data_IF_656952310645
#
_entry.id   IF_656952310645
#
_cell.length_a   1.000
_cell.length_b   1.000
_cell.length_c   1.000
_cell.angle_alpha   90.00
_cell.angle_beta   90.00
_cell.angle_gamma   90.00
#
_symmetry.space_group_name_H-M   'P 1'
#
loop_
_entity.id
_entity.type
_entity.pdbx_description
1 polymer ?
#
# COMPACT_ATOMS: atom_id res chain seq x y z
N UNK A 1 -38.12 -30.35 -17.31
CA UNK A 1 -37.20 -31.18 -16.31
C UNK A 1 -37.13 -29.94 -15.46
N UNK A 2 -37.90 -30.01 -14.25
CA UNK A 2 -37.63 -29.08 -13.18
C UNK A 2 -35.94 -29.34 -12.35
N UNK A 3 -35.83 -27.73 -12.66
CA UNK A 3 -34.24 -27.67 -12.10
C UNK A 3 -34.15 -28.42 -10.83
N UNK A 4 -32.86 -29.07 -10.20
CA UNK A 4 -32.74 -29.69 -8.93
C UNK A 4 -33.05 -28.30 -7.74
N UNK A 5 -33.79 -28.80 -7.24
CA UNK A 5 -34.06 -27.74 -6.25
C UNK A 5 -33.00 -27.75 -5.38
N UNK A 6 -32.01 -26.88 -4.73
CA UNK A 6 -30.65 -27.09 -4.42
C UNK A 6 -31.29 -26.83 -2.43
N UNK A 7 -30.41 -27.73 -2.13
CA UNK A 7 -30.76 -27.62 -0.36
C UNK A 7 -30.93 -26.45 0.38
N UNK A 8 -31.71 -25.95 0.66
CA UNK A 8 -31.94 -24.67 1.43
C UNK A 8 -30.53 -24.95 2.81
N UNK A 9 -29.95 -24.23 2.57
CA UNK A 9 -28.69 -23.84 3.10
C UNK A 9 -29.45 -23.04 4.51
N UNK A 10 -28.98 -23.21 5.77
CA UNK A 10 -29.34 -22.43 7.34
C UNK A 10 -27.71 -21.50 7.52
N UNK A 11 -27.61 -19.94 7.09
CA UNK A 11 -27.28 -19.50 7.59
C UNK A 11 -26.65 -19.61 9.03
N UNK A 12 -25.24 -19.53 9.44
CA UNK A 12 -24.82 -20.03 11.19
C UNK A 12 -24.92 -21.07 11.49
N UNK A 13 -25.01 -22.10 10.55
CA UNK A 13 -25.15 -23.26 11.64
C UNK A 13 -24.23 -23.72 12.33
N UNK A 14 -23.42 -23.14 13.31
CA UNK A 14 -22.34 -23.29 14.69
C UNK A 14 -21.38 -22.33 14.23
N UNK A 15 -20.16 -22.20 13.83
CA UNK A 15 -19.02 -21.41 14.21
C UNK A 15 -19.07 -21.06 12.75
N UNK A 16 -18.34 -20.09 12.52
CA UNK A 16 -18.15 -19.05 11.25
C UNK A 16 -17.10 -20.10 10.57
N UNK A 17 -17.32 -20.12 8.89
CA UNK A 17 -16.58 -21.06 8.44
C UNK A 17 -16.41 -20.16 6.96
N UNK A 18 -14.87 -20.75 6.93
CA UNK A 18 -14.49 -19.70 5.48
C UNK A 18 -13.49 -20.59 4.84
N UNK A 19 -13.99 -20.83 3.45
CA UNK A 19 -12.69 -21.32 2.77
C UNK A 19 -12.06 -20.26 1.64
N UNK A 20 -10.80 -20.37 1.91
CA UNK A 20 -10.62 -18.75 0.76
C UNK A 20 -9.99 -19.87 -0.02
N UNK A 21 -9.57 -19.50 -1.42
CA UNK A 21 -8.81 -19.71 -2.40
C UNK A 21 -8.42 -18.74 -3.46
N UNK A 22 -7.72 -19.15 -4.15
CA UNK A 22 -6.65 -18.17 -4.87
C UNK A 22 -6.27 -18.80 -6.28
N UNK A 23 -7.27 -17.95 -7.38
CA UNK A 23 -6.81 -18.72 -8.88
C UNK A 23 -6.05 -17.54 -9.81
N UNK A 24 -4.77 -18.26 -10.35
CA UNK A 24 -4.11 -17.13 -11.12
C UNK A 24 -4.85 -17.28 -12.50
N UNK A 25 -5.00 -16.16 -12.96
CA UNK A 25 -5.50 -15.84 -14.46
C UNK A 25 -4.19 -16.40 -15.56
N UNK A 26 -5.02 -16.46 -16.42
CA UNK A 26 -3.80 -16.31 -17.89
C UNK A 26 -3.70 -15.18 -18.34
N UNK A 27 -3.96 -14.05 -17.84
CA UNK A 27 -3.01 -12.87 -17.49
C UNK A 27 -1.95 -12.33 -16.68
N UNK A 28 -2.37 -13.50 -15.68
CA UNK A 28 -1.46 -12.97 -14.55
C UNK A 28 -1.60 -12.72 -13.39
N UNK A 29 -3.16 -11.63 -12.96
CA UNK A 29 -3.73 -11.48 -12.10
C UNK A 29 -4.43 -12.54 -11.33
N UNK A 30 -4.72 -12.74 -10.32
CA UNK A 30 -5.45 -13.50 -9.40
C UNK A 30 -6.56 -12.91 -9.29
N UNK A 31 -7.97 -13.97 -8.88
CA UNK A 31 -8.78 -14.49 -7.96
C UNK A 31 -9.28 -14.85 -6.78
N UNK A 32 -9.70 -14.01 -5.74
CA UNK A 32 -10.34 -14.57 -4.67
C UNK A 32 -11.52 -15.69 -4.70
N UNK A 33 -11.79 -16.49 -4.32
CA UNK A 33 -13.32 -17.32 -4.41
C UNK A 33 -13.16 -18.26 -3.39
N UNK A 34 -14.48 -18.67 -2.79
CA UNK A 34 -14.79 -19.54 -1.94
C UNK A 34 -16.12 -20.02 -1.08
N UNK A 35 -15.98 -19.92 -0.37
CA UNK A 35 -17.33 -20.27 0.84
C UNK A 35 -17.42 -20.00 1.77
N UNK A 36 -18.27 -19.71 2.44
CA UNK A 36 -18.85 -19.52 4.23
C UNK A 36 -20.58 -19.79 4.64
N UNK A 37 -20.90 -20.18 5.25
CA UNK A 37 -21.55 -20.06 5.69
C UNK A 37 -22.24 -19.03 6.94
N UNK A 38 -21.29 -17.85 6.65
CA UNK A 38 -22.44 -16.20 6.58
C UNK A 38 -23.91 -16.25 5.82
N UNK A 39 -24.87 -15.29 6.22
CA UNK A 39 -26.05 -15.31 5.51
C UNK A 39 -25.53 -14.50 4.28
N UNK A 40 -26.04 -14.76 3.46
CA UNK A 40 -26.75 -14.50 1.79
C UNK A 40 -26.62 -12.97 2.25
N UNK A 41 -25.74 -12.21 1.07
CA UNK A 41 -25.90 -10.41 0.88
C UNK A 41 -24.88 -9.93 2.01
N UNK A 42 -24.41 -10.92 3.63
CA UNK A 42 -22.88 -10.47 4.08
C UNK A 42 -21.94 -9.92 2.75
N UNK A 43 -22.16 -8.43 3.27
CA UNK A 43 -21.03 -7.76 2.67
C UNK A 43 -19.48 -7.98 3.29
N UNK A 44 -18.28 -8.31 2.36
CA UNK A 44 -17.12 -8.68 2.33
C UNK A 44 -16.49 -8.05 1.64
N UNK A 45 -14.76 -7.62 2.70
CA UNK A 45 -13.69 -6.68 1.72
C UNK A 45 -12.74 -8.43 1.36
N UNK A 46 -12.14 -8.03 0.60
CA UNK A 46 -11.49 -8.97 0.36
C UNK A 46 -9.69 -8.58 -0.39
N UNK A 47 -9.03 -8.39 0.29
CA UNK A 47 -7.20 -7.90 0.03
C UNK A 47 -6.37 -9.03 -0.61
N UNK A 48 -5.48 -8.63 -1.07
CA UNK A 48 -4.02 -9.24 -1.78
C UNK A 48 -2.82 -7.81 -1.40
N UNK A 49 -2.33 -8.82 -0.87
CA UNK A 49 -1.22 -7.61 -0.08
C UNK A 49 0.29 -8.27 -0.57
N UNK A 50 1.31 -8.08 -1.18
CA UNK A 50 2.35 -8.37 -0.86
C UNK A 50 3.14 -8.54 0.14
N UNK A 51 3.98 -9.50 1.04
CA UNK A 51 4.26 -9.82 1.80
C UNK A 51 5.61 -8.53 1.89
N UNK A 52 6.64 -8.18 0.81
CA UNK A 52 7.49 -7.52 1.22
C UNK A 52 7.00 -5.96 1.30
N UNK A 53 7.53 -5.40 2.50
CA UNK A 53 6.78 -3.67 2.76
C UNK A 53 7.09 -3.20 0.96
N UNK A 54 5.73 -2.76 0.93
CA UNK A 54 5.69 -1.79 -0.29
C UNK A 54 5.18 -2.20 -1.33
N UNK A 55 5.12 -3.62 -1.01
CA UNK A 55 4.35 -4.28 -2.44
C UNK A 55 3.20 -4.26 -3.30
N UNK A 56 2.94 -4.46 -4.27
CA UNK A 56 1.37 -4.35 -4.37
C UNK A 56 0.37 -4.96 -3.31
N UNK A 57 -0.75 -4.07 -3.19
CA UNK A 57 -1.58 -3.84 -2.32
C UNK A 57 -3.11 -3.78 -3.00
N UNK A 58 -3.71 -4.32 -3.07
CA UNK A 58 -5.75 -4.69 -4.09
C UNK A 58 -6.37 -4.77 -2.68
N UNK A 59 -7.59 -4.32 -3.19
CA UNK A 59 -8.46 -4.49 -2.16
C UNK A 59 -10.26 -4.97 -2.90
N UNK A 60 -11.10 -5.65 -2.78
CA UNK A 60 -12.10 -5.66 -3.69
C UNK A 60 -13.17 -5.99 -2.85
N UNK A 61 -14.34 -5.62 -3.04
CA UNK A 61 -15.61 -5.79 -2.20
C UNK A 61 -16.79 -6.69 -3.01
N UNK A 62 -17.26 -7.58 -2.66
CA UNK A 62 -18.39 -8.70 -2.83
C UNK A 62 -19.39 -8.99 -1.83
N UNK A 63 -20.76 -9.74 -2.05
CA UNK A 63 -21.55 -10.36 -1.30
C UNK A 63 -21.42 -11.57 -1.33
N UNK A 64 -21.79 -12.09 -0.46
CA UNK A 64 -22.07 -13.78 -0.41
C UNK A 64 -23.45 -13.68 -1.05
N UNK A 65 -23.08 -15.29 -1.84
CA UNK A 65 -24.17 -15.69 -2.90
C UNK A 65 -25.26 -16.39 -1.78
N UNK A 66 -26.45 -16.65 -2.32
CA UNK A 66 -27.64 -17.93 -2.13
C UNK A 66 -26.99 -19.15 -1.43
N UNK A 67 -26.18 -19.83 -2.35
CA UNK A 67 -25.62 -20.75 -2.13
C UNK A 67 -23.78 -20.61 -0.85
N UNK A 68 -23.70 -19.53 -0.47
CA UNK A 68 -22.80 -18.93 0.41
C UNK A 68 -21.17 -19.06 -0.24
N UNK A 69 -21.27 -19.12 -1.40
CA UNK A 69 -20.07 -19.12 -2.27
C UNK A 69 -19.76 -17.24 -2.03
N UNK A 70 -18.64 -16.75 -2.57
CA UNK A 70 -18.54 -15.60 -2.91
C UNK A 70 -17.11 -15.59 -4.23
N UNK A 71 -16.56 -14.34 -4.75
CA UNK A 71 -15.85 -14.38 -5.62
C UNK A 71 -15.61 -12.63 -6.13
N UNK A 72 -14.19 -12.30 -6.00
CA UNK A 72 -13.75 -10.95 -5.90
C UNK A 72 -13.34 -10.95 -7.57
N UNK A 73 -13.09 -9.36 -7.78
CA UNK A 73 -12.41 -8.72 -8.70
C UNK A 73 -11.09 -9.90 -9.29
N UNK A 74 -11.04 -9.58 -10.18
CA UNK A 74 -9.20 -9.68 -10.29
C UNK A 74 -8.49 -8.59 -9.74
N UNK A 75 -7.90 -9.30 -9.04
CA UNK A 75 -6.37 -8.79 -8.20
C UNK A 75 -4.77 -8.39 -9.20
N UNK A 76 -4.49 -7.20 -9.48
CA UNK A 76 -3.23 -7.29 -10.04
C UNK A 76 -3.14 -6.31 -10.86
N UNK A 77 -1.94 -5.35 -11.44
CA UNK A 77 -1.78 -4.62 -12.27
C UNK A 77 -2.18 -5.17 -13.95
N UNK A 78 -2.15 -4.30 -14.85
CA UNK A 78 -2.07 -4.83 -16.33
C UNK A 78 -0.83 -5.81 -16.53
N UNK A 79 -0.56 -6.96 -16.83
CA UNK A 79 0.20 -7.97 -17.13
C UNK A 79 0.83 -8.68 -15.53
N UNK A 80 -0.11 -8.80 -14.76
CA UNK A 80 -0.11 -9.79 -13.71
C UNK A 80 0.67 -9.22 -12.53
N UNK A 81 0.43 -10.04 -11.27
CA UNK A 81 0.94 -10.15 -10.21
C UNK A 81 2.88 -10.18 -9.89
N UNK A 82 3.74 -9.68 -9.52
CA UNK A 82 4.95 -9.58 -10.01
C UNK A 82 5.06 -11.33 -8.99
N UNK A 83 6.71 -11.93 -9.50
CA UNK A 83 6.96 -13.27 -8.30
C UNK A 83 6.75 -13.17 -6.97
N UNK A 84 6.44 -13.33 -6.06
CA UNK A 84 6.77 -13.27 -5.11
C UNK A 84 5.44 -14.07 -3.48
N UNK A 85 5.99 -13.83 -2.32
CA UNK A 85 4.62 -14.12 -1.22
C UNK A 85 3.70 -13.18 -1.07
N UNK A 86 2.48 -13.46 -0.89
CA UNK A 86 1.33 -12.89 -0.93
C UNK A 86 0.61 -13.33 0.02
N UNK A 87 -0.11 -12.42 0.57
CA UNK A 87 -1.18 -12.76 1.55
C UNK A 87 -2.48 -12.43 1.07
N UNK A 88 -3.69 -13.14 0.66
CA UNK A 88 -5.08 -13.44 0.67
C UNK A 88 -5.81 -13.00 1.49
N UNK A 89 -6.43 -11.96 2.13
CA UNK A 89 -7.47 -11.86 3.38
C UNK A 89 -8.50 -11.73 3.14
N UNK A 90 -9.40 -11.96 3.86
CA UNK A 90 -11.16 -12.08 3.56
C UNK A 90 -11.54 -11.71 5.03
N UNK A 91 -12.30 -10.14 4.75
CA UNK A 91 -12.93 -9.28 6.08
C UNK A 91 -14.49 -9.62 6.08
N UNK A 92 -14.94 -9.91 7.15
CA UNK A 92 -16.73 -9.44 7.17
C UNK A 92 -16.14 -8.18 8.42
N UNK A 93 -16.83 -6.91 7.97
CA UNK A 93 -16.54 -5.91 8.37
C UNK A 93 -17.32 -5.82 9.51
N UNK A 94 -17.80 -4.68 10.78
CA UNK A 94 -18.22 -4.99 11.20
C UNK A 94 -19.71 -4.78 11.68
N UNK A 95 -20.65 -5.48 12.01
CA UNK A 95 -22.36 -6.11 11.86
C UNK A 95 -23.00 -4.44 11.35
N UNK A 96 -22.42 -3.59 11.92
CA UNK A 96 -23.39 -2.56 11.98
C UNK A 96 -23.21 -1.81 10.58
N UNK A 97 -21.84 -2.17 9.43
CA UNK A 97 -22.16 -1.75 7.88
C UNK A 97 -23.18 -2.91 7.26
N UNK A 98 -23.66 -3.46 8.03
CA UNK A 98 -24.36 -5.11 7.39
C UNK A 98 -25.72 -4.74 7.21
N UNK A 99 -26.35 -5.41 5.96
CA UNK A 99 -27.40 -4.68 5.50
C UNK A 99 -28.43 -5.52 6.45
N UNK A 100 -30.13 -4.75 6.66
CA UNK A 100 -30.92 -5.72 8.11
C UNK A 100 -31.29 -6.54 8.09
N UNK A 101 -31.21 -7.29 6.72
CA UNK A 101 -31.33 -9.29 6.60
C UNK A 101 -29.99 -9.56 7.31
N UNK A 102 -29.16 -9.48 6.78
CA UNK A 102 -27.92 -10.14 7.55
C UNK A 102 -27.99 -9.65 9.20
N UNK A 103 -28.08 -8.52 9.46
CA UNK A 103 -27.93 -7.86 10.74
C UNK A 103 -28.80 -8.96 11.75
N UNK A 104 -30.29 -9.27 11.10
CA UNK A 104 -31.74 -9.85 11.98
C UNK A 104 -31.08 -11.36 12.58
N UNK A 105 -29.75 -12.00 11.33
CA UNK A 105 -29.47 -13.51 11.62
C UNK A 105 -28.09 -13.21 11.92
N UNK A 106 -26.90 -12.46 12.06
CA UNK A 106 -25.81 -12.37 12.79
C UNK A 106 -26.06 -11.59 14.28
N UNK A 107 -27.09 -11.03 14.54
CA UNK A 107 -27.12 -10.06 15.62
C UNK A 107 -26.34 -8.82 15.04
N UNK A 108 -27.50 -7.53 15.61
CA UNK A 108 -26.98 -6.10 15.84
C UNK A 108 -25.60 -5.59 15.69
N UNK A 109 -25.00 -6.42 16.96
CA UNK A 109 -23.71 -5.80 17.18
C UNK A 109 -22.39 -7.23 16.96
N UNK A 110 -23.41 -8.39 16.34
CA UNK A 110 -22.79 -9.87 15.70
C UNK A 110 -22.68 -10.74 16.92
N UNK A 111 -23.34 -10.55 17.80
CA UNK A 111 -24.24 -11.45 19.31
C UNK A 111 -24.03 -13.22 18.09
N UNK A 112 -23.91 -13.45 17.24
CA UNK A 112 -24.53 -14.99 17.38
C UNK A 112 -23.49 -15.42 16.45
N UNK A 113 -22.47 -14.28 16.02
CA UNK A 113 -21.01 -14.81 15.67
C UNK A 113 -20.20 -15.51 16.20
N UNK A 114 -19.46 -17.03 16.28
CA UNK A 114 -19.04 -17.53 17.15
C UNK A 114 -17.36 -18.32 16.44
N UNK A 115 -16.43 -18.72 17.06
CA UNK A 115 -15.72 -19.57 16.16
C UNK A 115 -13.85 -19.04 16.20
N UNK A 116 -13.30 -19.25 15.74
CA UNK A 116 -11.86 -18.91 15.76
C UNK A 116 -11.51 -17.84 14.50
N UNK A 117 -12.42 -17.68 13.55
CA UNK A 117 -13.16 -16.37 12.68
C UNK A 117 -12.77 -14.98 12.90
N UNK A 118 -13.52 -15.33 14.49
CA UNK A 118 -14.17 -14.00 14.68
C UNK A 118 -13.46 -13.26 15.97
N UNK A 119 -13.38 -12.06 15.27
CA UNK A 119 -12.24 -11.26 16.07
C UNK A 119 -13.01 -10.26 17.08
N UNK A 120 -13.08 -9.94 18.10
CA UNK A 120 -14.00 -8.81 18.81
C UNK A 120 -12.37 -7.76 19.57
N UNK A 121 -12.90 -6.49 18.94
CA UNK A 121 -11.55 -5.44 19.45
C UNK A 121 -12.54 -4.33 19.72
N UNK A 122 -11.60 -3.08 20.05
CA UNK A 122 -12.57 -1.76 20.56
C UNK A 122 -13.28 -1.33 19.49
N UNK A 123 -13.35 -1.53 18.09
CA UNK A 123 -14.21 -1.20 17.04
C UNK A 123 -15.66 -1.85 16.37
N UNK A 124 -15.73 -2.89 17.34
CA UNK A 124 -16.53 -4.13 17.18
C UNK A 124 -16.03 -5.43 16.58
N UNK A 125 -16.94 -6.63 16.63
CA UNK A 125 -16.30 -7.52 16.16
C UNK A 125 -16.40 -8.26 14.37
N UNK A 126 -15.83 -8.74 14.35
CA UNK A 126 -15.14 -8.74 13.03
C UNK A 126 -14.95 -9.94 12.62
N UNK A 127 -15.10 -10.47 11.44
CA UNK A 127 -14.60 -12.58 10.47
C UNK A 127 -13.68 -11.95 10.33
N UNK A 128 -12.24 -12.60 10.28
CA UNK A 128 -11.36 -12.88 9.35
C UNK A 128 -10.65 -13.78 8.95
N UNK A 129 -9.99 -14.16 7.63
CA UNK A 129 -9.53 -15.50 7.49
C UNK A 129 -8.49 -15.17 6.64
N UNK A 130 -7.34 -15.42 6.42
CA UNK A 130 -5.94 -15.33 5.64
C UNK A 130 -5.57 -16.59 5.25
N UNK A 131 -4.58 -16.41 4.06
CA UNK A 131 -4.19 -17.59 3.65
C UNK A 131 -2.93 -16.71 2.25
N UNK A 132 -1.65 -17.31 2.79
CA UNK A 132 -0.70 -16.88 2.39
C UNK A 132 -0.79 -17.76 1.10
N UNK A 133 0.07 -17.02 -0.07
CA UNK A 133 -0.04 -18.37 -1.60
C UNK A 133 1.42 -17.23 -2.19
N UNK A 134 1.94 -17.81 -3.12
CA UNK A 134 3.16 -17.25 -4.01
C UNK A 134 2.75 -17.64 -5.80
N UNK A 135 3.36 -16.33 -5.93
CA UNK A 135 3.66 -16.29 -7.64
C UNK A 135 4.86 -16.40 -8.21
N UNK A 136 4.49 -17.40 -9.42
CA UNK A 136 6.16 -17.78 -9.63
C UNK A 136 7.23 -18.61 -9.45
N UNK A 137 6.36 -19.44 -8.38
CA UNK A 137 7.21 -21.02 -7.96
C UNK A 137 8.12 -20.92 -6.82
N UNK A 138 9.07 -22.11 -6.92
CA UNK A 138 9.69 -22.01 -4.87
C UNK A 138 10.81 -20.95 -5.25
N UNK A 139 11.05 -20.43 -6.42
CA UNK A 139 12.17 -19.02 -5.97
C UNK A 139 11.54 -17.47 -5.78
N UNK A 140 10.05 -17.26 -6.04
CA UNK A 140 9.10 -16.18 -5.51
C UNK A 140 9.69 -15.87 -4.19
N UNK A 141 10.17 -16.50 -2.94
CA UNK A 141 10.69 -15.55 -1.55
C UNK A 141 12.20 -14.71 -2.29
N UNK A 142 13.29 -15.49 -3.18
CA UNK A 142 14.21 -15.08 -3.57
C UNK A 142 13.80 -13.96 -4.32
N UNK A 143 13.24 -14.12 -5.54
CA UNK A 143 13.19 -12.66 -6.58
C UNK A 143 11.96 -11.92 -5.67
N UNK A 144 11.40 -12.02 -4.19
CA UNK A 144 11.21 -10.74 -3.74
C UNK A 144 12.07 -10.11 -2.75
N UNK A 145 13.10 -10.77 -2.33
CA UNK A 145 13.72 -10.59 -1.43
C UNK A 145 14.74 -9.77 -2.11
N UNK A 146 15.31 -10.08 -3.25
CA UNK A 146 15.77 -9.13 -4.35
C UNK A 146 15.64 -8.01 -4.07
N UNK A 147 14.30 -7.92 -5.35
CA UNK A 147 13.65 -6.94 -5.36
C UNK A 147 13.31 -6.03 -4.15
N UNK A 148 13.01 -6.47 -3.11
CA UNK A 148 13.17 -5.79 -1.81
C UNK A 148 14.26 -4.74 -1.73
N UNK A 149 15.85 -5.00 -1.70
CA UNK A 149 16.81 -5.05 -1.75
C UNK A 149 17.33 -4.05 -2.83
N UNK A 150 16.85 -4.28 -3.55
CA UNK A 150 16.84 -2.82 -4.86
C UNK A 150 16.31 -2.20 -4.78
N UNK A 151 15.01 -1.90 -4.12
CA UNK A 151 13.89 -0.77 -3.69
C UNK A 151 14.72 -0.06 -2.32
N UNK A 152 15.19 -0.57 -1.62
CA UNK A 152 16.51 0.16 -1.19
C UNK A 152 17.38 0.62 -1.10
N UNK A 153 18.04 -0.01 -2.51
CA UNK A 153 19.45 0.86 -2.62
C UNK A 153 18.69 1.97 -3.61
N UNK A 154 17.88 1.72 -4.34
CA UNK A 154 17.14 2.94 -5.25
C UNK A 154 16.90 4.14 -3.99
N UNK A 155 15.95 3.77 -2.92
CA UNK A 155 15.74 4.84 -2.64
C UNK A 155 17.42 5.62 -1.45
N UNK A 156 18.02 4.79 -1.83
CA UNK A 156 19.25 5.33 -1.07
C UNK A 156 20.02 6.36 -1.97
N UNK A 157 20.21 5.69 -3.44
CA UNK A 157 20.87 6.71 -4.19
C UNK A 157 19.97 7.63 -4.45
N UNK A 158 17.78 7.87 -4.05
CA UNK A 158 17.39 9.21 -4.32
C UNK A 158 17.53 10.17 -3.05
N UNK A 159 18.48 9.54 -2.06
CA UNK A 159 18.58 10.26 -0.50
C UNK A 159 19.52 11.36 -0.85
N UNK A 160 20.84 10.62 -1.61
CA UNK A 160 22.20 11.06 -2.16
C UNK A 160 21.37 12.39 -2.65
N UNK A 161 21.11 11.93 -4.12
CA UNK A 161 20.75 12.85 -5.17
C UNK A 161 20.03 14.15 -4.57
N UNK A 162 18.82 13.93 -3.39
CA UNK A 162 18.78 15.33 -2.79
C UNK A 162 19.50 15.85 -1.71
N UNK A 163 20.03 15.43 -0.91
CA UNK A 163 21.27 15.90 -0.48
C UNK A 163 22.25 16.77 -1.40
N UNK A 164 22.78 15.79 -2.26
CA UNK A 164 23.31 16.59 -3.50
C UNK A 164 22.87 18.20 -4.12
N UNK A 165 21.51 17.46 -4.48
CA UNK A 165 20.71 19.21 -4.54
C UNK A 165 20.71 19.97 -3.59
N UNK A 166 20.77 19.85 -2.40
CA UNK A 166 20.42 20.80 -1.72
C UNK A 166 21.62 21.85 -1.00
N UNK A 167 22.74 20.82 -1.25
CA UNK A 167 23.66 21.25 -0.94
C UNK A 167 24.59 22.41 -2.28
N UNK A 168 24.02 22.10 -3.32
CA UNK A 168 23.92 22.80 -4.57
C UNK A 168 23.63 24.04 -4.55
N UNK A 169 22.07 23.78 -4.09
CA UNK A 169 21.27 24.82 -3.76
C UNK A 169 21.52 26.51 -2.88
N UNK A 170 22.48 25.80 -1.68
CA UNK A 170 22.92 26.27 -0.79
C UNK A 170 24.47 27.04 -1.53
N UNK A 171 24.91 26.29 -2.20
CA UNK A 171 26.58 26.97 -3.02
C UNK A 171 26.23 28.20 -3.93
N UNK A 172 25.10 28.07 -4.38
CA UNK A 172 24.86 28.80 -5.96
C UNK A 172 24.07 30.07 -5.26
N UNK A 173 23.36 29.78 -4.02
CA UNK A 173 22.69 31.02 -3.47
C UNK A 173 24.03 32.33 -2.75
N UNK A 174 24.72 31.25 -1.99
CA UNK A 174 25.54 31.74 -1.57
C UNK A 174 26.82 32.15 -2.26
N UNK A 175 27.06 32.07 -3.58
CA UNK A 175 27.88 32.79 -4.54
C UNK A 175 27.28 33.85 -5.52
N UNK A 176 25.63 34.27 -5.27
CA UNK A 176 24.82 35.50 -5.79
C UNK A 176 25.40 35.51 -7.24
N UNK A 177 25.92 34.45 -7.77
CA UNK A 177 26.32 34.39 -9.23
C UNK A 177 25.02 33.91 -10.50
N UNK A 178 24.26 35.19 -11.14
CA UNK A 178 23.23 34.71 -11.38
C UNK A 178 23.41 33.76 -13.22
N UNK A 179 25.11 33.82 -13.16
CA UNK A 179 24.85 32.39 -14.83
C UNK A 179 24.79 31.30 -13.83
N UNK A 180 25.44 31.04 -12.79
CA UNK A 180 25.11 29.72 -11.98
C UNK A 180 24.34 29.61 -11.64
N UNK A 181 23.42 30.18 -11.25
CA UNK A 181 22.18 30.42 -10.85
C UNK A 181 20.72 29.58 -11.92
N UNK A 182 21.20 30.44 -12.84
CA UNK A 182 20.40 30.32 -14.14
C UNK A 182 20.81 28.68 -14.79
N UNK A 183 22.40 27.82 -14.90
CA UNK A 183 22.64 26.85 -15.34
C UNK A 183 21.79 25.44 -14.08
N UNK A 184 22.15 26.40 -13.02
CA UNK A 184 21.36 25.19 -11.54
C UNK A 184 20.03 25.06 -12.08
N UNK A 185 19.19 26.11 -12.05
CA UNK A 185 17.84 26.30 -12.08
C UNK A 185 17.56 25.45 -12.83
N UNK A 186 17.37 25.30 -14.61
CA UNK A 186 17.59 24.24 -15.27
C UNK A 186 17.78 22.88 -15.42
N UNK A 187 18.82 22.49 -14.91
CA UNK A 187 18.85 21.45 -13.84
C UNK A 187 18.22 20.92 -12.78
N UNK A 188 17.95 21.75 -11.64
CA UNK A 188 17.03 21.26 -10.89
C UNK A 188 16.01 21.13 -11.42
N UNK A 189 15.39 22.13 -12.08
CA UNK A 189 13.86 21.64 -12.68
C UNK A 189 13.55 20.39 -13.45
N UNK A 190 14.41 19.91 -14.46
CA UNK A 190 14.89 18.69 -14.93
C UNK A 190 15.55 17.38 -14.15
N UNK A 191 15.94 17.42 -13.07
CA UNK A 191 16.34 16.41 -11.88
C UNK A 191 14.79 16.41 -11.67
N UNK A 192 14.24 17.68 -10.29
CA UNK A 192 12.73 17.35 -9.93
C UNK A 192 11.67 16.69 -10.36
N UNK A 193 11.64 16.84 -12.14
CA UNK A 193 10.52 15.82 -12.60
C UNK A 193 10.92 14.72 -12.78
N UNK A 194 12.19 14.34 -13.12
CA UNK A 194 12.62 13.00 -13.28
C UNK A 194 12.51 11.91 -12.20
N UNK A 195 12.44 12.87 -11.23
CA UNK A 195 12.52 11.99 -9.38
C UNK A 195 10.43 12.01 -9.48
N UNK A 196 9.94 12.70 -9.63
CA UNK A 196 8.48 13.09 -9.58
C UNK A 196 7.98 12.09 -10.59
N UNK A 197 8.71 11.17 -11.50
CA UNK A 197 8.09 10.47 -12.78
C UNK A 197 8.23 8.97 -12.05
N UNK A 198 9.55 9.04 -11.11
CA UNK A 198 10.29 8.04 -11.19
C UNK A 198 8.88 7.27 -9.29
N UNK A 199 8.57 8.57 -9.00
CA UNK A 199 8.29 8.04 -7.29
C UNK A 199 6.87 8.05 -7.67
N UNK A 200 5.89 7.95 -8.81
CA UNK A 200 4.86 7.77 -8.87
C UNK A 200 4.77 6.55 -9.35
N UNK A 201 6.14 5.71 -10.25
CA UNK A 201 5.98 4.44 -10.80
C UNK A 201 5.95 3.58 -9.32
N UNK A 202 6.64 4.00 -8.22
CA UNK A 202 7.06 3.23 -7.02
C UNK A 202 5.71 3.25 -5.97
N UNK A 203 5.01 2.45 -5.98
CA UNK A 203 4.15 2.54 -5.19
C UNK A 203 4.98 1.81 -3.88
N UNK A 204 4.67 2.61 -2.92
CA UNK A 204 4.23 2.53 -1.99
C UNK A 204 3.85 3.91 -1.15
N UNK A 205 2.96 4.42 -0.54
CA UNK A 205 2.69 5.64 0.39
C UNK A 205 3.88 5.54 1.50
N UNK A 206 4.39 4.57 2.19
CA UNK A 206 5.90 4.87 2.92
C UNK A 206 7.18 5.16 2.29
N UNK A 207 7.17 5.48 0.93
CA UNK A 207 8.06 5.88 0.02
C UNK A 207 8.11 7.92 -0.22
N UNK A 208 6.79 8.09 0.23
CA UNK A 208 6.19 9.20 0.04
C UNK A 208 6.81 10.12 1.46
N UNK A 209 7.40 9.01 2.83
CA UNK A 209 7.56 10.01 4.23
C UNK A 209 9.19 10.10 3.93
N UNK A 210 9.56 9.12 3.49
CA UNK A 210 11.36 8.85 3.60
C UNK A 210 12.30 9.60 2.13
N UNK A 211 11.74 10.01 1.13
CA UNK A 211 12.40 10.36 0.08
C UNK A 211 10.97 11.62 -0.55
N UNK A 212 9.86 11.41 -0.39
CA UNK A 212 9.04 12.65 -0.77
C UNK A 212 8.88 13.60 -0.15
N UNK A 213 9.39 14.00 1.03
CA UNK A 213 9.19 15.07 2.19
C UNK A 213 10.29 15.64 1.93
N UNK A 214 11.50 15.35 2.37
CA UNK A 214 12.76 15.49 1.45
C UNK A 214 12.82 16.74 0.50
N UNK A 215 12.21 15.73 -1.04
CA UNK A 215 12.74 16.44 -2.18
C UNK A 215 11.61 17.92 -2.22
N UNK A 216 10.21 17.52 -1.37
CA UNK A 216 8.98 18.85 -1.48
C UNK A 216 9.72 20.37 -0.55
N UNK A 217 10.95 19.46 0.55
CA UNK A 217 11.71 20.86 0.99
C UNK A 217 12.60 21.06 0.14
N UNK A 218 13.41 20.65 -0.47
CA UNK A 218 14.44 21.28 -1.49
C UNK A 218 13.80 21.94 -2.40
N UNK A 219 12.37 21.88 -3.41
CA UNK A 219 11.54 22.25 -4.37
C UNK A 219 11.26 23.10 -3.72
N UNK A 220 10.62 23.72 -2.31
CA UNK A 220 10.17 24.96 -1.33
C UNK A 220 11.19 26.41 -1.50
N UNK A 221 12.31 25.41 -0.96
CA UNK A 221 13.81 26.09 -1.03
C UNK A 221 14.52 26.75 -2.27
N UNK A 222 14.40 26.31 -3.36
CA UNK A 222 14.15 26.58 -4.83
C UNK A 222 13.64 28.26 -4.83
N UNK A 223 11.88 27.63 -5.10
CA UNK A 223 10.71 28.75 -4.99
C UNK A 223 11.17 29.91 -4.09
N UNK A 224 11.47 29.76 -3.02
CA UNK A 224 11.91 30.99 -2.07
C UNK A 224 12.96 31.78 -2.45
N UNK A 225 14.06 31.05 -2.69
CA UNK A 225 15.48 31.69 -3.77
C UNK A 225 14.95 32.04 -4.82
N UNK A 226 14.33 31.91 -6.37
CA UNK A 226 13.94 32.11 -7.17
C UNK A 226 13.15 33.48 -7.75
N UNK A 227 12.23 33.45 -6.07
CA UNK A 227 11.24 34.71 -6.34
C UNK A 227 11.43 35.36 -4.95
N UNK A 228 12.49 35.47 -4.31
CA UNK A 228 12.80 36.74 -2.97
C UNK A 228 11.61 36.78 -2.77
N UNK A 229 10.94 36.12 -2.05
CA UNK A 229 10.00 36.53 -0.28
C UNK A 229 10.88 35.86 0.65
N UNK A 230 11.72 36.73 1.05
CA UNK A 230 12.22 36.71 2.42
C UNK A 230 11.36 36.38 3.47
N UNK A 231 10.42 36.32 3.77
CA UNK A 231 9.67 35.90 4.88
C UNK A 231 8.91 34.51 4.68
N UNK A 232 8.53 34.35 3.78
CA UNK A 232 8.00 32.88 3.21
C UNK A 232 9.67 31.67 3.47
N UNK A 233 10.90 32.33 3.10
CA UNK A 233 11.90 31.57 3.18
C UNK A 233 12.27 31.02 5.14
N UNK A 234 11.84 31.98 5.85
CA UNK A 234 12.65 31.78 7.27
C UNK A 234 11.74 31.18 8.11
N UNK A 235 10.22 31.28 7.27
CA UNK A 235 9.35 29.93 8.14
C UNK A 235 9.69 28.51 7.23
N UNK A 236 9.70 28.99 5.96
CA UNK A 236 10.14 27.36 5.21
C UNK A 236 11.81 26.77 5.31
N UNK A 237 12.51 27.41 6.51
CA UNK A 237 14.00 26.98 6.61
C UNK A 237 14.22 25.87 8.00
N UNK A 238 13.06 26.85 9.16
CA UNK A 238 13.53 26.02 10.30
C UNK A 238 12.78 24.62 10.56
N UNK A 239 11.38 24.33 9.72
CA UNK A 239 11.55 23.33 10.36
C UNK A 239 12.02 21.57 8.90
N UNK A 240 12.24 22.48 8.13
CA UNK A 240 12.93 21.95 6.78
C UNK A 240 14.61 21.41 7.21
N UNK A 241 15.22 22.13 7.83
CA UNK A 241 16.77 22.21 8.21
C UNK A 241 16.52 20.62 9.02
N UNK A 242 15.52 20.49 10.00
CA UNK A 242 15.55 19.02 10.43
C UNK A 242 14.99 18.17 9.83
N UNK A 243 14.62 18.11 8.68
CA UNK A 243 14.24 16.83 8.08
C UNK A 243 15.30 16.48 7.29
N UNK A 244 16.04 17.74 6.67
CA UNK A 244 17.32 17.17 5.96
C UNK A 244 18.56 17.07 6.92
N UNK A 245 18.56 17.32 8.05
CA UNK A 245 19.55 16.80 8.96
C UNK A 245 19.46 15.94 9.59
N UNK A 246 18.34 15.49 9.47
CA UNK A 246 17.97 14.03 9.83
C UNK A 246 18.23 12.57 8.67
N UNK A 247 17.74 13.03 7.44
CA UNK A 247 17.83 12.45 6.34
C UNK A 247 19.31 12.56 6.11
N UNK A 248 20.36 13.03 6.52
CA UNK A 248 21.82 13.28 6.34
C UNK A 248 22.53 12.56 7.18
N UNK A 249 22.00 12.51 8.91
CA UNK A 249 22.35 11.75 9.84
C UNK A 249 21.86 10.33 9.56
N UNK A 250 20.40 9.96 8.78
CA UNK A 250 20.30 8.65 8.78
C UNK A 250 21.41 8.04 7.47
N UNK A 251 21.43 8.84 6.37
CA UNK A 251 22.34 8.55 5.62
C UNK A 251 23.40 8.04 6.07
N UNK A 252 24.57 8.87 7.08
CA UNK A 252 25.66 8.69 7.72
C UNK A 252 25.55 7.42 8.36
N UNK A 253 24.66 7.24 9.31
CA UNK A 253 24.55 6.09 10.21
C UNK A 253 24.15 4.80 9.31
N UNK A 254 23.48 4.78 8.42
CA UNK A 254 23.23 3.42 7.25
C UNK A 254 25.09 3.03 6.90
N UNK A 255 25.81 3.97 6.16
CA UNK A 255 26.93 3.44 5.69
C UNK A 255 27.96 2.88 6.86
N UNK A 256 27.60 3.80 8.00
CA UNK A 256 28.57 2.72 9.25
C UNK A 256 28.13 1.59 9.90
N UNK A 257 26.96 0.44 9.17
CA UNK A 257 26.27 -0.53 10.39
C UNK A 257 26.52 -1.22 8.68
N UNK A 258 27.41 -1.60 7.32
CA UNK A 258 27.71 -2.42 6.59
C UNK A 258 28.64 -2.60 6.97
#
# INVERSE_FOLDING_TARGET
AAAPVEPVRTPLDGDVTITLDVTELSDGRVRLHGTTNLPTDTKLMLSVEERARGGFQGQSKCSVAADGSFDSQAFGPTGGLKEGIYVAEIVMPIPRVQPDIVKKIIGDNGEKLSGPLVENSSLGVTVSAEKEFTIGGPQAAQSQQQRAKDRIQQYREWQKKIVTLHSSLQAVRDSNDSEKWGKFARQFRADIQSYQDQLMEIQPVSACFTVGDPLDAVRRMFHATAFQKPQDYNEASADYTKSLKELREFITKSESTQ
#
